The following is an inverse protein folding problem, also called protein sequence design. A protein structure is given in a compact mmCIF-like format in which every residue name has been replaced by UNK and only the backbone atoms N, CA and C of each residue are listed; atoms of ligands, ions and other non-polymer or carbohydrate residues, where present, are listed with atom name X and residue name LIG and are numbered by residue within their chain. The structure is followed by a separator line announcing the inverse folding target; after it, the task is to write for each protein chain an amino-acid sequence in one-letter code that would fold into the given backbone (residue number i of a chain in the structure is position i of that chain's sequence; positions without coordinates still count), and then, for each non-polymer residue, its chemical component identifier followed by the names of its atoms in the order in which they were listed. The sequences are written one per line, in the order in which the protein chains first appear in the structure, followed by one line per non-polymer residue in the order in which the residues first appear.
data_IF_063916991817
#
_entry.id   IF_063916991817
#
_cell.length_a   1.000
_cell.length_b   1.000
_cell.length_c   1.000
_cell.angle_alpha   90.00
_cell.angle_beta   90.00
_cell.angle_gamma   90.00
#
_symmetry.space_group_name_H-M   'P 1'
#
loop_
_entity.id
_entity.type
_entity.pdbx_description
1 polymer ?
#
# COMPACT_ATOMS: atom_id res chain seq x y z
N UNK A 1 -33.24 8.23 -14.17
CA UNK A 1 -32.36 7.85 -12.67
C UNK A 1 -32.45 6.52 -12.61
N UNK A 2 -31.54 5.38 -12.49
CA UNK A 2 -31.47 4.01 -12.47
C UNK A 2 -31.08 4.51 -10.99
N UNK A 3 -31.74 3.99 -10.01
CA UNK A 3 -31.12 3.70 -8.46
C UNK A 3 -30.06 2.89 -8.44
N UNK A 4 -29.30 3.17 -8.79
CA UNK A 4 -27.82 2.88 -8.10
C UNK A 4 -28.28 1.58 -7.08
N UNK A 5 -28.39 0.09 -6.77
CA UNK A 5 -28.60 -0.65 -5.61
C UNK A 5 -27.56 0.02 -4.38
N UNK A 6 -27.89 -0.13 -3.47
CA UNK A 6 -26.50 -0.26 -2.32
C UNK A 6 -26.57 -1.62 -2.09
N UNK A 7 -25.70 -2.58 -2.64
CA UNK A 7 -25.38 -3.62 -2.83
C UNK A 7 -24.36 -4.21 -1.97
N UNK A 8 -24.16 -3.15 -0.61
CA UNK A 8 -23.07 -3.44 0.47
C UNK A 8 -21.68 -3.85 0.20
N UNK A 9 -21.40 -3.38 -1.42
CA UNK A 9 -20.36 -4.00 -1.96
C UNK A 9 -19.21 -2.44 -1.62
N UNK A 10 -18.10 -2.66 -1.10
CA UNK A 10 -17.09 -1.56 -1.57
C UNK A 10 -17.34 -1.06 -2.99
N UNK A 11 -17.20 0.09 -3.10
CA UNK A 11 -17.37 0.82 -4.22
C UNK A 11 -15.89 0.77 -5.09
N UNK A 12 -15.01 1.51 -3.96
CA UNK A 12 -13.89 1.92 -4.05
C UNK A 12 -12.76 1.35 -2.93
N UNK A 13 -11.91 0.99 -2.84
CA UNK A 13 -10.97 1.05 -2.39
C UNK A 13 -10.87 1.37 -0.39
N UNK A 14 -11.15 0.95 0.56
CA UNK A 14 -11.77 1.57 1.63
C UNK A 14 -10.86 2.22 2.60
N UNK A 15 -9.17 2.06 2.40
CA UNK A 15 -8.49 2.62 3.22
C UNK A 15 -8.17 4.09 3.32
N UNK A 16 -8.05 4.79 2.00
CA UNK A 16 -8.21 6.33 1.42
C UNK A 16 -9.49 7.09 2.61
N UNK A 17 -10.82 6.50 1.94
CA UNK A 17 -12.00 7.18 3.34
C UNK A 17 -11.99 6.70 4.48
N UNK A 18 -11.66 5.71 4.76
CA UNK A 18 -11.13 5.74 6.39
C UNK A 18 -9.94 6.59 7.03
N UNK A 19 -9.10 6.72 6.31
CA UNK A 19 -8.26 7.86 6.64
C UNK A 19 -8.43 9.28 6.80
N UNK A 20 -9.24 9.65 5.78
CA UNK A 20 -10.15 10.99 5.79
C UNK A 20 -10.68 10.83 7.09
N UNK A 21 -11.86 10.11 6.88
CA UNK A 21 -12.88 9.87 8.03
C UNK A 21 -12.56 10.19 9.84
N UNK A 22 -10.75 9.42 9.79
CA UNK A 22 -10.12 9.28 11.00
C UNK A 22 -9.45 11.07 11.09
N UNK A 23 -9.23 11.52 10.34
CA UNK A 23 -8.53 13.06 10.49
C UNK A 23 -9.26 13.86 10.08
N UNK A 24 -10.77 13.61 9.83
CA UNK A 24 -11.93 14.51 10.31
C UNK A 24 -12.16 14.56 11.74
N UNK A 25 -12.42 13.07 12.12
CA UNK A 25 -13.27 13.02 13.31
C UNK A 25 -12.21 13.19 14.44
N UNK A 26 -10.96 13.38 14.43
CA UNK A 26 -9.36 13.83 15.39
C UNK A 26 -9.93 15.45 14.73
N UNK A 27 -10.14 15.93 14.06
CA UNK A 27 -9.91 17.56 14.09
C UNK A 27 -11.36 18.86 13.46
N UNK A 28 -12.39 17.96 14.28
CA UNK A 28 -13.76 18.42 13.91
C UNK A 28 -13.78 19.08 12.43
N UNK A 29 -14.16 18.11 11.83
CA UNK A 29 -14.00 18.31 10.25
C UNK A 29 -13.35 19.33 9.54
N UNK A 30 -11.60 19.62 10.38
CA UNK A 30 -10.89 20.84 9.72
C UNK A 30 -10.30 20.37 8.15
N UNK A 31 -10.59 20.44 7.13
CA UNK A 31 -9.84 20.17 5.90
C UNK A 31 -8.05 20.84 5.79
N UNK A 32 -8.02 21.38 6.73
CA UNK A 32 -6.63 22.28 7.00
C UNK A 32 -5.42 21.08 7.42
N UNK A 33 -6.52 20.40 8.15
CA UNK A 33 -5.49 18.92 9.03
C UNK A 33 -5.68 17.69 7.95
N UNK A 34 -6.59 17.61 7.19
CA UNK A 34 -6.47 16.29 6.05
C UNK A 34 -4.99 16.79 5.32
N UNK A 35 -5.38 18.33 4.81
CA UNK A 35 -3.79 18.64 4.28
C UNK A 35 -2.58 18.64 4.55
N UNK A 36 -2.77 19.12 5.80
CA UNK A 36 -0.95 18.93 7.00
C UNK A 36 -0.69 17.74 6.80
N UNK A 37 -1.73 16.40 7.11
CA UNK A 37 -1.52 15.11 7.45
C UNK A 37 -1.04 14.71 6.00
N UNK A 38 -1.63 14.73 4.46
CA UNK A 38 -0.85 14.84 3.82
C UNK A 38 0.15 15.13 3.04
N UNK A 39 0.36 16.20 3.17
CA UNK A 39 1.87 16.75 3.32
C UNK A 39 2.91 16.50 4.23
N UNK A 40 2.30 15.87 5.42
CA UNK A 40 3.64 15.41 6.47
C UNK A 40 3.87 13.65 5.56
N UNK A 41 2.63 12.95 5.51
CA UNK A 41 2.94 11.60 4.52
C UNK A 41 3.44 12.14 3.12
N UNK A 42 4.02 12.94 2.81
CA UNK A 42 4.58 13.22 1.40
C UNK A 42 6.41 13.49 1.76
N UNK A 43 6.47 14.22 3.06
CA UNK A 43 7.73 14.48 3.53
C UNK A 43 8.28 12.71 4.04
N UNK A 44 7.53 12.08 4.72
CA UNK A 44 7.71 10.59 4.73
C UNK A 44 8.32 10.31 3.79
N UNK A 45 7.30 9.79 2.66
CA UNK A 45 8.16 9.17 1.43
C UNK A 45 9.31 9.90 0.92
N UNK A 46 9.51 11.29 1.08
CA UNK A 46 10.90 11.86 0.83
C UNK A 46 12.07 10.88 1.50
N UNK A 47 11.67 10.74 2.66
CA UNK A 47 12.34 10.01 3.72
C UNK A 47 12.98 8.42 3.38
N UNK A 48 11.46 8.21 2.58
CA UNK A 48 11.67 6.49 2.59
C UNK A 48 12.42 6.36 1.20
N UNK A 49 12.29 7.27 0.10
CA UNK A 49 13.12 7.55 -0.84
C UNK A 49 14.29 7.25 -0.94
N UNK A 50 15.15 8.69 0.38
CA UNK A 50 16.44 8.64 0.74
C UNK A 50 16.80 6.92 0.91
N UNK A 51 15.85 6.42 1.91
CA UNK A 51 16.03 4.87 2.69
C UNK A 51 16.55 4.14 1.39
N UNK A 52 15.24 4.24 0.35
CA UNK A 52 15.83 3.19 -0.49
C UNK A 52 16.89 3.63 -1.61
N UNK A 53 17.06 4.60 -1.98
CA UNK A 53 18.33 4.76 -2.53
C UNK A 53 19.95 4.51 -1.94
N UNK A 54 19.91 4.91 -0.58
CA UNK A 54 20.76 4.50 0.10
C UNK A 54 20.92 3.31 0.57
N UNK A 55 19.73 2.44 0.81
CA UNK A 55 20.13 0.90 0.78
C UNK A 55 20.40 0.29 -0.71
N UNK A 56 19.83 1.07 -1.99
CA UNK A 56 20.70 -0.04 -3.10
C UNK A 56 21.67 0.44 -3.44
N UNK A 57 22.46 1.98 -2.92
CA UNK A 57 23.92 2.25 -3.42
C UNK A 57 24.85 2.62 -2.27
N UNK A 58 24.27 3.49 -2.19
CA UNK A 58 24.87 4.62 -0.66
C UNK A 58 24.46 5.76 -0.45
N UNK A 59 24.76 6.39 0.63
CA UNK A 59 23.98 7.72 1.13
C UNK A 59 23.92 8.68 -0.06
N UNK A 60 24.82 8.92 -1.07
CA UNK A 60 24.98 10.22 -2.27
C UNK A 60 23.20 9.73 -3.01
N UNK A 61 23.44 8.45 -3.31
CA UNK A 61 22.58 8.22 -4.47
C UNK A 61 20.56 8.06 -3.69
N UNK A 62 20.96 8.43 -2.47
CA UNK A 62 19.73 8.35 -1.37
C UNK A 62 19.47 9.73 -1.73
N UNK A 63 20.26 10.71 -1.64
CA UNK A 63 19.95 12.20 -1.59
C UNK A 63 19.66 12.51 -3.08
N UNK A 64 20.48 12.49 -3.57
CA UNK A 64 19.92 12.48 -5.32
C UNK A 64 18.41 11.99 -5.35
N UNK A 65 18.42 10.82 -5.47
CA UNK A 65 17.19 10.49 -5.40
C UNK A 65 15.32 10.99 -4.66
N UNK A 66 15.92 11.48 -3.37
CA UNK A 66 15.16 12.15 -2.21
C UNK A 66 14.78 13.84 -2.99
N UNK A 67 16.02 14.27 -3.29
CA UNK A 67 16.33 15.88 -4.18
C UNK A 67 15.20 15.88 -5.16
N UNK A 68 14.99 14.64 -6.48
CA UNK A 68 14.14 14.74 -7.26
C UNK A 68 12.81 14.47 -7.12
N UNK A 69 12.84 13.41 -6.32
CA UNK A 69 11.44 13.30 -5.73
C UNK A 69 10.50 14.42 -5.15
N UNK A 70 11.38 15.59 -4.77
CA UNK A 70 11.23 16.82 -3.37
C UNK A 70 10.79 17.76 -4.50
N UNK A 71 11.30 17.57 -5.90
CA UNK A 71 11.15 18.54 -6.98
C UNK A 71 10.01 18.33 -8.23
N UNK A 72 9.97 16.73 -7.85
CA UNK A 72 8.89 16.16 -8.92
C UNK A 72 7.15 16.45 -8.36
N UNK A 73 6.86 17.55 -9.59
CA UNK A 73 5.65 18.27 -9.39
C UNK A 73 4.45 17.16 -9.38
N UNK A 74 4.07 16.00 -9.92
CA UNK A 74 2.99 15.36 -9.40
C UNK A 74 3.33 14.81 -7.99
N UNK A 75 4.06 15.11 -7.23
CA UNK A 75 3.86 14.07 -5.95
C UNK A 75 3.07 15.20 -5.03
N UNK A 76 3.67 16.67 -5.30
CA UNK A 76 2.94 17.69 -4.46
C UNK A 76 1.48 17.82 -5.04
N UNK A 77 1.57 17.57 -6.36
CA UNK A 77 -0.17 17.53 -6.34
C UNK A 77 -1.30 16.71 -6.30
N UNK A 78 -0.34 15.51 -5.62
CA UNK A 78 -1.46 14.23 -5.34
C UNK A 78 -1.56 14.87 -3.62
N UNK A 79 -0.73 15.72 -3.07
CA UNK A 79 -1.00 16.08 -1.51
C UNK A 79 -1.79 17.18 -1.34
N UNK A 80 -1.73 17.89 -2.49
CA UNK A 80 -3.42 19.30 -2.08
C UNK A 80 -4.30 18.94 -2.71
N UNK A 81 -4.90 17.72 -3.33
CA UNK A 81 -6.37 16.99 -3.54
C UNK A 81 -6.74 15.64 -2.38
N UNK A 82 -7.72 15.59 -2.71
CA UNK A 82 -8.29 14.29 -1.78
C UNK A 82 -8.58 13.09 -3.21
N UNK A 83 -7.11 12.62 -2.88
CA UNK A 83 -7.31 11.61 -3.87
C UNK A 83 -6.08 10.01 -3.16
N UNK A 84 -6.51 9.11 -3.36
CA UNK A 84 -5.96 7.72 -2.99
C UNK A 84 -4.90 7.86 -3.09
N UNK A 85 -3.85 8.58 -3.69
CA UNK A 85 -2.41 8.73 -4.00
C UNK A 85 -1.71 9.51 -3.00
N UNK A 86 -2.25 10.20 -2.34
CA UNK A 86 -1.86 10.84 -1.29
C UNK A 86 -1.25 9.71 -0.26
N UNK A 87 -1.91 8.73 0.18
CA UNK A 87 -1.87 7.43 0.87
C UNK A 87 -0.82 6.50 0.68
N UNK A 88 -1.80 6.32 -0.81
CA UNK A 88 -0.95 5.35 -1.54
C UNK A 88 0.38 5.19 -2.16
N UNK A 89 1.07 6.49 -2.45
CA UNK A 89 2.68 6.56 -2.76
C UNK A 89 3.76 6.42 -1.84
N UNK A 90 3.04 6.42 -0.02
CA UNK A 90 4.27 6.55 0.66
C UNK A 90 4.02 5.04 0.94
N UNK A 91 2.38 4.21 1.03
CA UNK A 91 2.88 3.00 1.62
C UNK A 91 3.79 2.07 0.34
N UNK A 92 3.77 2.72 -0.69
CA UNK A 92 4.19 2.03 -1.76
C UNK A 92 5.81 2.33 -1.63
N UNK A 93 6.12 2.90 -1.32
CA UNK A 93 7.71 3.62 -1.46
C UNK A 93 8.12 2.28 0.60
N UNK A 94 7.10 2.48 1.34
CA UNK A 94 7.16 1.68 2.44
C UNK A 94 7.61 0.22 1.88
N UNK A 95 6.33 -0.36 1.33
CA UNK A 95 6.28 -2.00 1.27
C UNK A 95 7.92 -1.98 0.08
N UNK A 96 8.17 -0.90 -0.44
CA UNK A 96 9.31 -1.52 -1.38
C UNK A 96 10.89 -1.39 -0.63
N UNK A 97 11.19 -0.53 0.36
CA UNK A 97 11.92 -0.40 1.65
C UNK A 97 11.47 -1.95 1.96
N UNK A 98 10.66 -2.25 2.70
CA UNK A 98 10.41 -3.56 3.70
C UNK A 98 10.70 -4.49 2.15
N UNK A 99 10.46 -5.14 1.19
CA UNK A 99 10.66 -5.58 0.06
C UNK A 99 12.38 -5.75 0.34
N UNK A 100 13.14 -4.65 -0.15
CA UNK A 100 14.49 -4.93 0.26
C UNK A 100 15.29 -5.33 1.32
N UNK A 101 14.29 -4.74 2.39
CA UNK A 101 15.06 -5.93 4.05
C UNK A 101 14.65 -6.87 3.90
N UNK A 102 13.48 -7.72 3.53
CA UNK A 102 12.99 -8.93 3.35
C UNK A 102 14.02 -9.69 2.81
N UNK A 103 14.72 -9.50 1.88
CA UNK A 103 15.23 -9.71 0.45
C UNK A 103 16.82 -10.24 1.43
N UNK A 104 17.14 -9.04 2.21
CA UNK A 104 18.60 -9.21 2.87
C UNK A 104 18.59 -10.09 3.86
N UNK A 105 17.08 -9.97 4.90
CA UNK A 105 16.93 -10.89 6.07
C UNK A 105 15.51 -11.50 5.89
N UNK A 106 15.14 -12.74 5.86
CA UNK A 106 14.32 -13.38 4.90
C UNK A 106 13.76 -13.88 6.66
N UNK A 107 13.67 -13.40 7.61
CA UNK A 107 13.19 -13.29 8.96
C UNK A 107 11.41 -13.13 8.84
N UNK A 108 10.89 -13.92 10.20
CA UNK A 108 9.45 -13.53 10.31
C UNK A 108 8.94 -12.01 10.69
N UNK A 109 9.77 -11.26 11.25
CA UNK A 109 9.57 -9.95 11.72
C UNK A 109 9.64 -8.67 10.38
N UNK A 110 10.46 -9.02 9.13
CA UNK A 110 10.33 -8.16 8.16
C UNK A 110 8.87 -8.64 7.68
N UNK A 111 8.57 -9.96 7.48
CA UNK A 111 7.66 -10.69 6.56
C UNK A 111 6.34 -10.30 7.33
N UNK A 112 6.24 -10.20 8.68
CA UNK A 112 4.98 -9.39 8.62
C UNK A 112 5.10 -7.84 8.71
N UNK A 113 5.80 -7.18 8.37
CA UNK A 113 5.84 -5.57 8.41
C UNK A 113 5.65 -4.97 6.94
N UNK A 114 6.30 -5.96 6.10
CA UNK A 114 6.26 -6.31 4.18
C UNK A 114 4.55 -6.99 4.31
N UNK A 115 4.23 -7.97 5.15
CA UNK A 115 2.68 -8.59 4.56
C UNK A 115 1.89 -7.33 4.99
N UNK A 116 1.92 -6.66 5.97
CA UNK A 116 0.83 -5.42 6.82
C UNK A 116 1.41 -4.41 5.74
N UNK A 117 2.42 -3.95 5.18
CA UNK A 117 2.18 -2.58 4.89
C UNK A 117 1.98 -2.67 3.15
N UNK A 118 2.62 -3.68 2.32
CA UNK A 118 1.73 -4.06 1.10
C UNK A 118 0.44 -4.08 1.27
N UNK A 119 -0.54 -5.09 2.05
CA UNK A 119 -1.66 -5.07 2.10
C UNK A 119 -2.44 -3.43 2.57
N UNK A 120 -1.87 -3.11 3.55
CA UNK A 120 -2.39 -1.42 3.60
C UNK A 120 -2.43 -0.75 2.26
N UNK A 121 -1.26 -0.87 1.57
CA UNK A 121 -0.89 -0.41 0.24
C UNK A 121 -2.06 -0.87 -0.95
N UNK A 122 -2.21 -2.04 -1.33
CA UNK A 122 -3.18 -2.45 -1.78
C UNK A 122 -4.99 -2.27 -1.27
N UNK A 123 -5.14 -1.99 -0.25
CA UNK A 123 -6.73 -1.23 0.52
C UNK A 123 -6.61 -0.10 0.08
N UNK A 124 -5.27 0.52 -0.42
CA UNK A 124 -5.53 2.14 -1.27
C UNK A 124 -5.67 2.18 -2.32
N UNK A 125 -4.93 1.41 -3.16
CA UNK A 125 -4.87 1.28 -4.64
C UNK A 125 -4.31 0.18 -4.79
N UNK A 126 -5.10 -0.90 -6.08
CA UNK A 126 -4.96 -2.21 -6.36
C UNK A 126 -3.73 -2.53 -7.03
N UNK A 127 -3.27 -1.45 -7.63
CA UNK A 127 -2.13 -1.68 -8.62
C UNK A 127 -0.73 -2.26 -8.41
N UNK A 128 -0.79 -2.57 -6.62
CA UNK A 128 0.35 -3.11 -6.21
C UNK A 128 0.33 -4.51 -5.73
N UNK A 129 -1.07 -5.24 -5.95
CA UNK A 129 -1.41 -6.35 -5.64
C UNK A 129 -0.47 -7.46 -7.02
N UNK A 130 -0.60 -6.79 -8.02
CA UNK A 130 0.37 -7.22 -9.62
C UNK A 130 1.50 -7.45 -9.17
N UNK A 131 2.24 -6.53 -8.18
CA UNK A 131 3.64 -6.50 -8.26
C UNK A 131 3.79 -7.73 -7.03
N UNK A 132 2.79 -7.41 -5.89
CA UNK A 132 2.58 -8.60 -4.82
C UNK A 132 2.82 -10.07 -5.64
N UNK A 133 1.99 -10.48 -6.39
CA UNK A 133 1.49 -11.57 -6.62
C UNK A 133 2.90 -11.99 -7.55
N UNK A 134 3.79 -11.34 -8.58
CA UNK A 134 5.33 -11.61 -9.31
C UNK A 134 5.82 -11.85 -7.95
N UNK A 135 5.79 -10.83 -7.11
CA UNK A 135 7.07 -11.02 -6.57
C UNK A 135 7.03 -12.43 -4.96
N UNK A 136 5.48 -12.70 -5.02
CA UNK A 136 5.47 -14.29 -4.34
C UNK A 136 6.07 -15.27 -5.03
N UNK A 137 5.57 -15.17 -6.49
CA UNK A 137 5.71 -16.14 -7.48
C UNK A 137 7.38 -16.24 -7.59
N UNK A 138 8.15 -15.22 -7.67
CA UNK A 138 9.96 -15.25 -8.09
C UNK A 138 10.00 -15.56 -6.50
N UNK A 139 9.92 -15.35 -5.30
CA UNK A 139 10.30 -15.64 -4.13
C UNK A 139 10.33 -17.34 -3.64
N UNK A 140 9.02 -17.56 -4.35
CA UNK A 140 8.37 -18.88 -4.07
C UNK A 140 9.72 -20.38 -5.08
N UNK A 141 9.43 -19.62 -6.42
CA UNK A 141 10.60 -20.16 -7.11
C UNK A 141 12.03 -20.19 -6.75
N UNK A 142 12.71 -18.72 -6.62
CA UNK A 142 14.00 -19.24 -6.19
C UNK A 142 14.20 -20.46 -4.60
N UNK A 143 12.67 -20.17 -4.12
CA UNK A 143 13.17 -20.86 -2.62
C UNK A 143 13.12 -22.50 -3.22
N UNK A 144 12.50 -22.97 -4.00
CA UNK A 144 12.60 -24.46 -4.81
C UNK A 144 14.04 -25.08 -5.35
N UNK A 145 14.61 -23.27 -5.63
CA UNK A 145 16.02 -23.90 -6.00
C UNK A 145 16.70 -24.58 -5.59
N UNK A 146 16.78 -23.45 -4.21
CA UNK A 146 17.88 -23.05 -3.67
C UNK A 146 17.32 -23.85 -2.32
N UNK A 147 16.44 -24.80 -2.45
CA UNK A 147 15.98 -25.47 -1.36
C UNK A 147 15.80 -24.75 0.12
N UNK A 148 15.36 -23.58 0.01
CA UNK A 148 15.57 -22.67 1.46
C UNK A 148 14.25 -22.93 2.28
N UNK A 149 14.03 -22.61 3.08
CA UNK A 149 12.77 -22.56 4.29
C UNK A 149 11.57 -22.02 3.23
N UNK A 150 10.57 -22.44 3.34
CA UNK A 150 9.36 -21.43 3.15
C UNK A 150 8.83 -20.51 4.19
N UNK A 151 8.85 -20.73 5.38
CA UNK A 151 8.47 -20.55 6.31
C UNK A 151 7.95 -18.65 6.68
N UNK A 152 9.16 -18.06 6.59
CA UNK A 152 9.07 -16.66 6.17
C UNK A 152 8.19 -15.89 4.92
N UNK A 153 8.34 -16.85 4.02
CA UNK A 153 7.54 -16.29 2.82
C UNK A 153 5.99 -16.69 3.04
N UNK A 154 5.89 -17.79 3.49
CA UNK A 154 4.32 -18.40 4.10
C UNK A 154 3.80 -17.53 4.98
N UNK A 155 4.35 -16.47 5.88
CA UNK A 155 3.98 -15.79 7.02
C UNK A 155 3.62 -14.43 6.08
N UNK A 156 4.87 -14.23 5.24
CA UNK A 156 4.78 -12.61 5.00
C UNK A 156 3.16 -13.08 3.71
N UNK A 157 2.70 -14.09 2.77
CA UNK A 157 1.90 -14.03 2.53
C UNK A 157 0.58 -14.30 3.05
N UNK A 158 0.40 -15.02 4.32
CA UNK A 158 -0.79 -15.18 5.28
C UNK A 158 -1.12 -13.80 5.84
N UNK A 159 0.15 -12.82 6.04
CA UNK A 159 -0.17 -11.52 6.48
C UNK A 159 -0.44 -10.90 5.21
N UNK A 160 -0.25 -10.68 4.33
CA UNK A 160 -0.91 -9.93 3.02
C UNK A 160 -2.19 -10.13 3.52
N UNK A 161 -2.90 -11.62 2.70
CA UNK A 161 -3.89 -12.06 2.39
C UNK A 161 -5.16 -11.52 4.02
N UNK A 162 -4.29 -11.96 4.68
CA UNK A 162 -4.88 -11.33 6.23
C UNK A 162 -5.02 -9.73 6.05
N UNK A 163 -4.80 -9.20 5.71
CA UNK A 163 -4.88 -7.83 5.83
C UNK A 163 -6.10 -7.44 4.98
N UNK A 164 -6.13 -8.30 4.10
CA UNK A 164 -7.45 -8.01 2.56
C UNK A 164 -8.69 -8.47 3.31
N UNK A 165 -8.31 -9.91 4.07
CA UNK A 165 -9.39 -10.30 4.50
C UNK A 165 -10.29 -9.87 4.83
N UNK A 166 -10.55 -8.61 5.76
CA UNK A 166 -11.81 -8.04 6.25
C UNK A 166 -12.68 -7.23 5.05
N UNK A 167 -12.13 -6.50 4.71
CA UNK A 167 -12.37 -6.18 2.94
C UNK A 167 -13.39 -7.22 2.04
N UNK A 168 -12.50 -7.95 1.99
CA UNK A 168 -13.27 -9.64 1.31
C UNK A 168 -14.00 -10.02 1.84
N UNK A 169 -14.26 -10.43 3.20
CA UNK A 169 -15.32 -10.49 4.00
C UNK A 169 -16.36 -9.76 4.16
N UNK A 170 -16.27 -8.74 4.23
CA UNK A 170 -17.20 -7.86 4.37
C UNK A 170 -18.25 -7.72 3.14
N UNK A 171 -17.89 -7.59 1.58
CA UNK A 171 -17.99 -7.54 0.26
C UNK A 171 -18.64 -9.30 0.63
N UNK A 172 -18.05 -10.40 0.49
CA UNK A 172 -19.04 -11.20 0.84
C UNK A 172 -20.34 -11.66 1.73
N UNK A 173 -20.36 -11.02 2.67
CA UNK A 173 -21.54 -11.16 4.11
C UNK A 173 -22.49 -10.16 3.54
N UNK A 174 -22.29 -8.56 3.67
CA UNK A 174 -22.67 -7.88 2.99
C UNK A 174 -23.41 -7.03 1.81
N UNK A 175 -22.34 -7.32 0.60
CA UNK A 175 -22.96 -7.09 -0.87
C UNK A 175 -23.42 -8.27 -1.65
N UNK A 176 -23.04 -9.56 -0.62
CA UNK A 176 -23.93 -11.07 -1.58
C UNK A 176 -22.91 -11.54 -2.84
N UNK A 177 -21.60 -10.32 -3.15
CA UNK A 177 -20.88 -10.40 -3.83
C UNK A 177 -19.24 -11.30 -4.01
N UNK A 178 -18.78 -12.40 -4.55
CA UNK A 178 -17.32 -12.98 -4.50
C UNK A 178 -16.96 -11.60 -4.49
N UNK A 179 -16.46 -10.76 -4.68
CA UNK A 179 -15.54 -9.63 -5.11
C UNK A 179 -14.41 -9.52 -3.94
N UNK A 180 -13.43 -9.57 -4.61
CA UNK A 180 -11.95 -9.70 -3.53
C UNK A 180 -11.53 -8.32 -2.95
N UNK A 181 -11.96 -7.03 -3.44
CA UNK A 181 -11.57 -6.05 -3.12
C UNK A 181 -12.50 -4.70 -3.29
N UNK A 182 -12.99 -4.65 -4.27
CA UNK A 182 -13.66 -3.74 -5.18
C UNK A 182 -14.90 -4.17 -6.21
N UNK A 183 -15.96 -3.42 -6.22
CA UNK A 183 -17.10 -4.11 -7.76
C UNK A 183 -16.59 -3.48 -8.72
N UNK A 184 -15.17 -1.85 -8.96
CA UNK A 184 -14.78 -1.28 -10.03
C UNK A 184 -13.86 -2.39 -10.53
N UNK A 185 -12.76 -3.02 -10.04
CA UNK A 185 -12.25 -3.69 -10.19
C UNK A 185 -11.90 -4.01 -11.82
N UNK A 186 -12.59 -4.41 -12.46
CA UNK A 186 -12.74 -3.84 -14.14
C UNK A 186 -12.54 -2.79 -14.35
N UNK A 187 -12.83 -1.70 -14.31
CA UNK A 187 -12.70 -0.20 -14.79
C UNK A 187 -11.26 0.37 -14.59
N UNK A 188 -10.43 -0.83 -14.18
CA UNK A 188 -9.44 0.05 -13.61
C UNK A 188 -7.93 -0.69 -14.36
N UNK A 189 -8.38 -2.04 -15.19
CA UNK A 189 -7.37 -2.29 -16.25
C UNK A 189 -7.83 -2.49 -17.50
#
# INVERSE_FOLDING_TARGET
AQGQRDTGVFYGLPLYPYFLALCYKVSDASVLFVKLAQIALGVGTLFLVYRIGAKLRDARAGLVAAFFAAIYGPLFFHEGIFIPEALSVPLYALSFLLVLQFLENKNVKNAVFLGVAAGLATLTKAGILIFMIGFFVFLAAGAVRKKEKFSSLLVCVLIYFGTLAPVTLHNWIRGGDRVLLTSHAGFNF
#
